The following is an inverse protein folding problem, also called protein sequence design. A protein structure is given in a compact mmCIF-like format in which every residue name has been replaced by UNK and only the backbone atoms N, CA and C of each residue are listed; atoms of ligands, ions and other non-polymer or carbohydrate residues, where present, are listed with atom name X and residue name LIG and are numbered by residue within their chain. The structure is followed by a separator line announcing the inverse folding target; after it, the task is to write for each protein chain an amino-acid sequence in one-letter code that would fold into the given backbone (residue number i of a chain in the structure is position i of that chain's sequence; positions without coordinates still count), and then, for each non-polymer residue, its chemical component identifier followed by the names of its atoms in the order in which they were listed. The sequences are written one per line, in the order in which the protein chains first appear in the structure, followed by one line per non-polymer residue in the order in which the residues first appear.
data_IF_878498208660
#
_entry.id   IF_878498208660
#
_cell.length_a   1.000
_cell.length_b   1.000
_cell.length_c   1.000
_cell.angle_alpha   90.00
_cell.angle_beta   90.00
_cell.angle_gamma   90.00
#
_symmetry.space_group_name_H-M   'P 1'
#
loop_
_entity.id
_entity.type
_entity.pdbx_description
1 polymer ?
#
# COMPACT_ATOMS: atom_id res chain seq x y z
N UNK A 1 2.04 11.39 7.10
CA UNK A 1 1.72 11.18 5.68
C UNK A 1 1.27 10.41 5.60
N UNK A 2 1.52 8.99 5.80
CA UNK A 2 0.59 7.56 5.83
C UNK A 2 0.06 7.68 6.85
N UNK A 3 0.03 8.29 8.09
CA UNK A 3 -1.33 8.18 9.27
C UNK A 3 -2.05 8.99 8.33
N UNK A 4 -2.28 9.74 8.24
CA UNK A 4 -3.33 10.89 7.26
C UNK A 4 -4.17 9.88 6.52
N UNK A 5 -3.52 9.51 5.68
CA UNK A 5 -4.25 8.74 4.32
C UNK A 5 -4.87 7.27 5.09
N UNK A 6 -4.06 6.92 6.58
CA UNK A 6 -5.02 5.77 6.56
C UNK A 6 -6.13 6.14 7.66
N UNK A 7 -6.31 7.21 7.82
CA UNK A 7 -7.88 7.78 8.86
C UNK A 7 -8.57 7.86 7.94
N UNK A 8 -8.51 8.13 6.47
CA UNK A 8 -9.75 7.84 5.49
C UNK A 8 -9.98 6.75 4.65
N UNK A 9 -9.21 5.87 5.52
CA UNK A 9 -9.20 3.97 4.40
C UNK A 9 -10.92 3.88 4.67
N UNK A 10 -11.45 3.83 5.92
CA UNK A 10 -12.40 3.04 6.85
C UNK A 10 -13.86 3.75 6.92
N UNK A 11 -14.74 3.22 6.87
CA UNK A 11 -15.87 4.19 6.88
C UNK A 11 -16.86 2.77 7.33
N UNK A 12 -17.68 3.26 7.99
CA UNK A 12 -18.45 2.60 8.91
C UNK A 12 -20.25 2.84 8.27
N UNK A 13 -20.18 1.96 7.56
CA UNK A 13 -21.93 2.11 6.89
C UNK A 13 -23.39 2.43 8.04
N UNK A 14 -24.47 2.38 7.65
CA UNK A 14 -25.45 2.63 8.51
C UNK A 14 -25.57 1.39 8.82
N UNK A 15 -25.34 0.92 7.78
CA UNK A 15 -26.35 -0.83 8.08
C UNK A 15 -24.93 -1.85 8.95
N UNK A 16 -24.04 -1.09 9.89
CA UNK A 16 -23.17 -1.86 10.13
C UNK A 16 -22.02 -2.37 9.51
N UNK A 17 -21.77 -2.09 8.20
CA UNK A 17 -21.30 -2.72 7.37
C UNK A 17 -19.67 -2.15 7.33
N UNK A 18 -18.72 -2.55 7.03
CA UNK A 18 -17.83 -1.63 6.94
C UNK A 18 -17.01 -1.54 5.21
N UNK A 19 -16.40 -0.28 4.85
CA UNK A 19 -15.77 -0.32 3.69
C UNK A 19 -14.49 0.69 3.82
N UNK A 20 -13.44 0.08 3.32
CA UNK A 20 -12.61 0.36 3.15
C UNK A 20 -12.29 0.78 1.54
N UNK A 21 -11.22 2.18 1.62
CA UNK A 21 -10.83 2.68 0.04
C UNK A 21 -9.41 3.50 0.23
N UNK A 22 -8.62 3.47 -0.89
CA UNK A 22 -7.50 4.05 -0.83
C UNK A 22 -7.40 5.70 -1.04
N UNK A 23 -6.98 6.46 -0.16
CA UNK A 23 -7.17 8.01 -0.03
C UNK A 23 -6.00 8.63 -0.92
N UNK A 24 -6.58 9.18 -2.18
CA UNK A 24 -5.97 9.19 -3.00
C UNK A 24 -6.66 9.80 -3.95
N UNK A 25 -5.82 10.65 -5.05
CA UNK A 25 -6.27 11.81 -6.31
C UNK A 25 -6.35 10.66 -7.73
N UNK A 26 -7.04 10.91 -8.49
CA UNK A 26 -7.60 10.42 -9.64
C UNK A 26 -5.73 10.06 -9.99
N UNK A 27 -6.22 8.42 -10.54
CA UNK A 27 -5.04 8.01 -11.59
C UNK A 27 -5.18 7.97 -13.04
N UNK A 28 -5.93 8.74 -13.47
CA UNK A 28 -6.78 8.43 -14.55
C UNK A 28 -5.41 9.06 -15.82
N UNK A 29 -4.77 10.12 -15.53
CA UNK A 29 -3.16 10.31 -16.31
C UNK A 29 -2.29 9.14 -15.98
N UNK A 30 -1.77 8.92 -15.06
CA UNK A 30 -1.34 6.91 -15.33
C UNK A 30 -1.76 6.12 -16.11
N UNK A 31 -3.13 5.91 -16.17
CA UNK A 31 -3.93 5.09 -16.81
C UNK A 31 -3.59 5.42 -18.51
N UNK A 32 -3.84 6.49 -18.91
CA UNK A 32 -3.40 6.93 -20.21
C UNK A 32 -2.25 6.95 -20.53
N UNK A 33 -0.85 7.02 -19.85
CA UNK A 33 0.49 6.70 -20.08
C UNK A 33 0.42 5.15 -19.91
N UNK A 34 0.05 4.45 -19.23
CA UNK A 34 -0.27 3.00 -19.23
C UNK A 34 -0.91 2.28 -20.67
N UNK A 35 -2.13 2.78 -21.10
CA UNK A 35 -2.48 2.31 -22.30
C UNK A 35 -1.39 2.82 -23.60
N UNK A 36 -0.45 3.92 -23.29
CA UNK A 36 0.44 4.41 -24.52
C UNK A 36 2.31 3.14 -24.48
N UNK A 37 1.64 2.23 -23.42
CA UNK A 37 2.81 1.88 -23.31
C UNK A 37 4.05 2.13 -22.64
N UNK A 38 3.76 3.31 -22.20
CA UNK A 38 5.04 4.13 -21.08
C UNK A 38 4.92 3.37 -19.56
N UNK A 39 5.94 3.32 -19.02
CA UNK A 39 6.18 2.71 -17.94
C UNK A 39 5.72 4.07 -16.84
N UNK A 40 4.74 3.37 -15.58
CA UNK A 40 4.15 4.04 -15.00
C UNK A 40 4.63 4.12 -13.49
N UNK A 41 4.56 5.02 -12.82
CA UNK A 41 5.27 5.43 -10.85
C UNK A 41 3.87 5.41 -9.87
N UNK A 42 2.81 5.33 -9.86
CA UNK A 42 2.02 5.33 -9.20
C UNK A 42 2.23 4.87 -7.47
N UNK A 43 2.25 5.44 -6.92
CA UNK A 43 2.67 4.75 -5.49
C UNK A 43 1.38 4.12 -4.65
N UNK A 44 1.40 3.02 -4.66
CA UNK A 44 0.42 1.64 -4.29
C UNK A 44 0.28 2.10 -2.56
N UNK A 45 0.66 2.59 -2.00
CA UNK A 45 1.07 2.29 -0.52
C UNK A 45 -0.55 2.77 0.38
N UNK A 46 -1.11 3.35 -0.33
CA UNK A 46 -2.52 3.83 0.17
C UNK A 46 -3.28 2.84 -0.11
N UNK A 47 -3.45 2.25 -1.23
CA UNK A 47 -4.20 0.88 -1.60
C UNK A 47 -3.61 -0.49 -0.57
N UNK A 48 -2.44 -0.43 -0.92
CA UNK A 48 -2.16 -1.71 0.20
C UNK A 48 -2.54 -1.62 1.84
N UNK A 49 -2.41 -0.31 2.37
CA UNK A 49 -2.82 0.31 3.42
C UNK A 49 -4.69 0.08 3.82
N UNK A 50 -5.35 0.26 2.59
CA UNK A 50 -6.84 -0.13 2.31
C UNK A 50 -6.98 -1.35 2.69
N UNK A 51 -6.16 -2.25 1.87
CA UNK A 51 -6.46 -3.71 1.97
C UNK A 51 -5.97 -4.35 3.27
N UNK A 52 -4.85 -4.11 3.80
CA UNK A 52 -4.26 -4.64 5.12
C UNK A 52 -5.53 -4.35 6.12
N UNK A 53 -5.93 -3.05 5.96
CA UNK A 53 -7.00 -2.85 6.65
C UNK A 53 -8.62 -3.41 6.77
N UNK A 54 -8.78 -3.86 5.50
CA UNK A 54 -9.77 -4.74 5.17
C UNK A 54 -9.57 -5.94 5.51
N UNK A 55 -8.75 -6.91 5.43
CA UNK A 55 -8.18 -7.98 5.63
C UNK A 55 -8.23 -8.43 7.21
N UNK A 56 -7.90 -7.13 8.16
CA UNK A 56 -8.03 -7.39 9.22
C UNK A 56 -9.07 -6.65 10.19
N UNK A 57 -9.49 -6.05 9.65
CA UNK A 57 -11.12 -6.53 9.72
C UNK A 57 -12.26 -7.56 8.88
N UNK A 58 -11.57 -7.90 8.49
CA UNK A 58 -12.50 -9.05 8.41
C UNK A 58 -11.89 -10.46 9.21
N UNK A 59 -10.81 -10.47 9.20
CA UNK A 59 -10.27 -11.43 10.12
C UNK A 59 -11.06 -11.27 12.14
N UNK A 60 -11.00 -10.13 12.62
CA UNK A 60 -11.68 -9.72 13.33
C UNK A 60 -13.13 -10.15 14.02
N UNK A 61 -13.88 -9.65 12.75
CA UNK A 61 -15.42 -10.31 12.30
C UNK A 61 -15.42 -11.84 11.99
N UNK A 62 -14.63 -12.21 11.85
CA UNK A 62 -15.05 -13.98 11.56
C UNK A 62 -14.18 -14.29 12.32
N UNK A 63 -13.28 -14.14 13.79
CA UNK A 63 -12.19 -14.91 14.46
C UNK A 63 -10.72 -15.50 13.41
N UNK A 64 -10.52 -15.05 12.50
CA UNK A 64 -9.65 -15.39 11.87
C UNK A 64 -8.35 -14.41 12.14
N UNK A 65 -7.26 -15.33 13.27
CA UNK A 65 -6.19 -15.12 13.75
C UNK A 65 -4.92 -14.86 13.06
N UNK A 66 -5.14 -15.60 11.58
CA UNK A 66 -3.76 -16.01 10.57
C UNK A 66 -4.31 -14.79 9.61
N UNK A 67 -5.19 -14.35 9.48
CA UNK A 67 -5.74 -12.69 8.17
C UNK A 67 -5.55 -11.74 8.69
N UNK A 68 -5.33 -11.57 10.47
CA UNK A 68 -5.13 -10.16 11.12
C UNK A 68 -3.53 -10.00 11.10
N UNK A 69 -2.86 -11.42 11.66
CA UNK A 69 -1.55 -11.54 11.53
C UNK A 69 -0.94 -11.07 10.10
N UNK A 70 -1.33 -11.67 9.19
CA UNK A 70 -1.06 -11.45 7.56
C UNK A 70 -1.44 -9.85 7.21
N UNK A 71 -2.55 -9.31 7.42
CA UNK A 71 -2.48 -7.82 7.49
C UNK A 71 -1.33 -7.04 8.14
N UNK A 72 -1.00 -7.41 9.39
CA UNK A 72 0.18 -6.94 9.62
C UNK A 72 0.87 -6.85 8.75
N UNK A 73 1.58 -8.40 8.78
CA UNK A 73 2.92 -8.44 7.80
C UNK A 73 3.19 -7.34 7.04
N UNK A 74 2.03 -7.35 6.13
CA UNK A 74 1.88 -6.23 4.71
C UNK A 74 2.24 -5.18 5.02
N UNK A 75 1.56 -4.32 5.90
CA UNK A 75 1.87 -3.56 6.36
C UNK A 75 3.37 -3.20 7.16
N UNK A 76 3.93 -4.34 7.79
CA UNK A 76 5.30 -4.27 8.01
C UNK A 76 6.36 -4.61 6.65
N UNK A 77 6.06 -5.65 5.96
CA UNK A 77 6.77 -5.13 4.55
C UNK A 77 6.38 -4.13 3.36
N UNK A 78 5.64 -3.81 3.79
CA UNK A 78 5.50 -2.01 2.72
C UNK A 78 6.76 -1.59 3.38
N UNK A 79 6.75 -0.97 4.54
CA UNK A 79 7.13 0.28 5.46
C UNK A 79 8.87 -0.06 5.47
N UNK A 80 8.88 -1.89 5.41
CA UNK A 80 10.31 -2.12 5.39
C UNK A 80 11.05 -1.78 4.16
N UNK A 81 10.29 -2.06 3.20
CA UNK A 81 10.79 -2.08 2.04
C UNK A 81 10.98 -0.27 1.40
N UNK A 82 10.46 0.54 1.92
CA UNK A 82 10.66 1.62 1.97
C UNK A 82 11.90 1.76 2.67
N UNK A 83 11.78 1.83 4.08
CA UNK A 83 12.90 2.04 4.95
C UNK A 83 14.31 1.41 4.02
N UNK A 84 14.31 0.15 4.07
CA UNK A 84 15.41 -0.34 2.87
C UNK A 84 15.89 0.79 1.94
N UNK A 85 15.18 1.66 1.07
CA UNK A 85 15.80 2.58 0.33
C UNK A 85 14.73 2.13 -1.12
N UNK A 86 13.91 1.43 -0.93
CA UNK A 86 13.28 0.99 -2.06
C UNK A 86 11.50 1.71 -2.59
N UNK A 87 11.55 2.63 -2.97
CA UNK A 87 10.35 3.37 -3.25
C UNK A 87 10.08 4.08 -4.53
N UNK A 88 8.87 4.42 -4.45
CA UNK A 88 8.51 4.95 -5.76
C UNK A 88 9.09 6.23 -5.95
N UNK A 89 8.88 6.93 -7.37
CA UNK A 89 9.52 8.16 -7.51
C UNK A 89 8.85 9.88 -6.89
N UNK A 90 7.81 9.66 -6.09
CA UNK A 90 7.12 10.54 -5.77
C UNK A 90 7.70 10.67 -3.91
N UNK A 91 7.91 9.41 -3.44
CA UNK A 91 8.65 9.22 -2.02
C UNK A 91 10.17 9.67 -2.50
N UNK A 92 10.61 9.26 -3.24
CA UNK A 92 12.42 9.51 -3.21
C UNK A 92 12.76 10.92 -3.89
N UNK A 93 11.41 11.90 -3.88
CA UNK A 93 11.72 13.17 -3.92
C UNK A 93 11.20 13.76 -2.49
N UNK A 94 10.97 12.91 -1.61
CA UNK A 94 10.63 13.39 -0.04
C UNK A 94 11.47 12.95 0.86
N UNK A 95 11.96 11.99 0.46
CA UNK A 95 12.69 10.68 1.32
C UNK A 95 14.36 11.63 1.83
N UNK A 96 14.68 11.28 3.20
CA UNK A 96 15.68 11.72 3.76
C UNK A 96 16.92 10.61 3.55
N UNK A 97 16.81 9.49 2.99
CA UNK A 97 17.80 8.73 2.54
C UNK A 97 18.37 9.08 1.26
N UNK A 98 19.66 9.04 1.79
CA UNK A 98 20.40 9.12 0.59
C UNK A 98 20.40 7.60 -0.31
N UNK A 99 20.48 8.24 -1.65
CA UNK A 99 20.54 7.17 -2.73
C UNK A 99 19.90 6.20 -2.86
N UNK A 100 18.00 6.88 -2.41
CA UNK A 100 17.41 5.44 -2.71
C UNK A 100 17.07 5.17 -4.11
N UNK A 101 16.54 3.87 -4.25
CA UNK A 101 16.27 3.10 -5.47
C UNK A 101 14.50 3.54 -5.99
N UNK A 102 14.86 4.13 -6.19
CA UNK A 102 13.47 4.27 -7.23
C UNK A 102 13.12 3.01 -8.64
N UNK A 103 11.51 2.67 -8.02
CA UNK A 103 11.31 1.64 -8.64
C UNK A 103 10.01 2.24 -9.41
N UNK A 104 9.12 1.26 -10.78
CA UNK A 104 8.55 1.69 -11.30
C UNK A 104 7.14 1.34 -10.15
N UNK A 105 5.91 1.43 -10.44
CA UNK A 105 4.87 0.12 -9.58
C UNK A 105 4.94 -0.61 -9.82
N UNK A 106 4.80 -1.79 -10.80
CA UNK A 106 5.22 -3.19 -10.60
C UNK A 106 6.21 -3.32 -9.93
N UNK A 107 7.35 -2.87 -10.27
CA UNK A 107 8.80 -2.69 -9.28
C UNK A 107 8.62 -2.86 -7.89
N UNK A 108 7.89 -1.88 -7.85
CA UNK A 108 7.71 -1.28 -6.09
C UNK A 108 6.82 -2.56 -5.20
N UNK A 109 5.77 -3.06 -6.15
CA UNK A 109 5.10 -4.20 -5.58
C UNK A 109 5.42 -5.37 -5.71
N UNK A 110 6.55 -5.89 -6.67
CA UNK A 110 7.40 -6.86 -6.37
C UNK A 110 8.37 -6.63 -5.42
N UNK A 111 8.40 -6.03 -5.10
CA UNK A 111 9.79 -5.60 -3.81
C UNK A 111 8.96 -6.11 -2.38
N UNK A 112 8.11 -5.54 -2.24
CA UNK A 112 7.20 -5.05 -1.34
C UNK A 112 6.58 -6.85 -0.65
N UNK A 113 6.52 -8.01 -2.14
CA UNK A 113 6.14 -9.06 -1.79
C UNK A 113 7.04 -9.74 -1.87
N UNK A 114 8.50 -9.57 -2.20
CA UNK A 114 9.78 -10.28 -1.62
C UNK A 114 10.29 -10.32 -0.16
N UNK A 115 9.96 -9.36 0.36
CA UNK A 115 10.02 -8.04 1.72
C UNK A 115 9.16 -9.48 2.40
N UNK A 116 7.50 -9.75 2.33
CA UNK A 116 6.85 -9.87 2.50
C UNK A 116 6.71 -11.54 2.74
N UNK A 117 6.86 -12.24 2.01
CA UNK A 117 7.59 -13.95 1.78
C UNK A 117 8.97 -13.92 2.73
N UNK A 118 9.59 -13.12 2.79
CA UNK A 118 10.56 -13.31 3.62
C UNK A 118 10.09 -13.36 5.40
N UNK A 119 8.84 -13.02 5.38
CA UNK A 119 8.42 -12.62 6.69
C UNK A 119 7.06 -13.62 7.39
N UNK A 120 6.64 -14.53 6.27
CA UNK A 120 5.85 -15.82 6.35
C UNK A 120 6.36 -16.93 6.59
#
# INVERSE_FOLDING_TARGET
ALSSAASDVYKRQPDGKYEYEAAHGTVMRHYYKHLAGEETSTNSVATIFAWSGALRKRGELDGIQALQDFADKLEAATIKTIEDGKMTKDLALITTLENPTVLNSENFIKAIRETLEGML
#
